data_IF_103307345383
#
_entry.id   IF_103307345383
#
_cell.length_a   1.000
_cell.length_b   1.000
_cell.length_c   1.000
_cell.angle_alpha   90.00
_cell.angle_beta   90.00
_cell.angle_gamma   90.00
#
_symmetry.space_group_name_H-M   'P 1'
#
loop_
_entity.id
_entity.type
_entity.pdbx_description
1 polymer ?
#
# COMPACT_ATOMS: atom_id res chain seq x y z
N UNK A 1 8.83 10.38 6.81
CA UNK A 1 9.36 10.40 5.21
C UNK A 1 7.87 11.25 4.42
N UNK A 2 7.72 11.86 3.62
CA UNK A 2 6.75 11.82 3.15
C UNK A 2 6.21 11.33 2.25
N UNK A 3 4.87 10.50 2.14
CA UNK A 3 4.29 9.68 1.67
C UNK A 3 3.43 9.75 0.49
N UNK A 4 2.95 9.93 -0.68
CA UNK A 4 2.04 10.56 -1.73
C UNK A 4 1.50 9.46 -2.03
N UNK A 5 -0.31 8.77 -2.23
CA UNK A 5 -0.68 8.12 -2.87
C UNK A 5 -1.77 9.16 -3.60
N UNK A 6 -1.60 8.52 -5.48
CA UNK A 6 -2.00 8.92 -6.46
C UNK A 6 -2.57 7.85 -6.60
N UNK A 7 -3.62 7.16 -6.69
CA UNK A 7 -4.70 6.47 -6.78
C UNK A 7 -4.59 6.12 -8.75
N UNK A 8 -4.85 7.69 -9.61
CA UNK A 8 -4.57 7.71 -11.26
C UNK A 8 -3.54 6.92 -11.33
N UNK A 9 -2.48 7.18 -10.57
CA UNK A 9 -0.74 7.18 -11.10
C UNK A 9 -0.68 5.61 -10.72
N UNK A 10 -1.08 4.85 -9.45
CA UNK A 10 -1.14 3.44 -8.76
C UNK A 10 -1.63 2.85 -9.94
N UNK A 11 -3.09 3.06 -10.28
CA UNK A 11 -3.83 2.33 -11.68
C UNK A 11 -3.16 2.39 -13.53
N UNK A 12 -2.11 3.75 -13.31
CA UNK A 12 -2.08 3.93 -14.32
C UNK A 12 -0.70 2.40 -14.68
N UNK A 13 -0.26 2.54 -13.49
CA UNK A 13 1.57 2.01 -13.59
C UNK A 13 0.72 0.69 -13.27
N UNK A 14 -0.10 -0.31 -12.63
CA UNK A 14 -0.99 -1.54 -13.07
C UNK A 14 -1.30 -1.70 -14.04
N UNK A 15 -1.56 -1.16 -14.76
CA UNK A 15 -2.21 -1.61 -16.07
C UNK A 15 -0.88 -1.42 -17.50
N UNK A 16 0.16 -0.98 -17.07
CA UNK A 16 1.30 -0.81 -17.79
C UNK A 16 1.76 -1.97 -16.97
N UNK A 17 2.33 -2.66 -15.58
CA UNK A 17 2.61 -3.77 -15.60
C UNK A 17 2.40 -4.70 -15.88
N UNK A 18 0.85 -4.76 -15.88
CA UNK A 18 -0.10 -6.26 -16.70
C UNK A 18 0.26 -6.36 -18.00
N UNK A 19 0.75 -4.90 -18.72
CA UNK A 19 0.85 -5.62 -20.06
C UNK A 19 2.14 -5.94 -20.14
N UNK A 20 3.08 -5.24 -19.45
CA UNK A 20 4.79 -6.07 -19.65
C UNK A 20 4.42 -7.24 -18.83
N UNK A 21 3.88 -7.76 -18.09
CA UNK A 21 3.97 -8.97 -17.14
C UNK A 21 3.23 -10.16 -18.77
N UNK A 22 2.31 -9.49 -19.62
CA UNK A 22 1.89 -10.29 -19.93
C UNK A 22 2.79 -10.55 -21.17
N UNK A 23 3.62 -9.78 -21.69
CA UNK A 23 4.23 -9.79 -22.69
C UNK A 23 5.83 -10.50 -22.18
N UNK A 24 5.99 -10.75 -20.97
CA UNK A 24 7.54 -11.55 -20.68
C UNK A 24 7.00 -12.79 -20.42
N UNK A 25 5.40 -13.27 -20.17
CA UNK A 25 5.44 -14.41 -19.32
C UNK A 25 5.18 -15.28 -20.94
N UNK A 26 4.61 -14.31 -21.83
CA UNK A 26 4.58 -14.71 -23.04
C UNK A 26 5.95 -15.27 -23.60
N UNK A 27 6.76 -14.22 -23.76
CA UNK A 27 8.54 -14.90 -24.34
C UNK A 27 8.99 -15.94 -23.22
N UNK A 28 8.48 -15.62 -22.33
CA UNK A 28 9.41 -17.20 -20.98
C UNK A 28 8.38 -18.37 -21.22
N UNK A 29 7.09 -18.59 -21.78
CA UNK A 29 6.54 -19.67 -22.16
C UNK A 29 6.96 -19.65 -23.92
N UNK A 30 7.14 -19.20 -24.66
CA UNK A 30 7.81 -19.11 -25.97
C UNK A 30 9.63 -20.20 -25.69
N UNK A 31 10.43 -19.47 -24.57
CA UNK A 31 11.36 -20.09 -24.29
C UNK A 31 11.40 -21.86 -24.17
N UNK A 32 10.89 -21.53 -22.89
CA UNK A 32 9.88 -22.99 -22.07
C UNK A 32 9.45 -24.07 -23.45
N UNK A 33 8.69 -23.85 -24.23
CA UNK A 33 8.54 -24.50 -25.71
C UNK A 33 9.45 -25.10 -26.49
N UNK A 34 10.27 -23.68 -26.93
CA UNK A 34 11.50 -24.08 -27.27
C UNK A 34 12.24 -25.47 -26.85
N UNK A 35 12.73 -24.99 -25.48
CA UNK A 35 13.84 -25.98 -24.48
C UNK A 35 12.94 -27.47 -24.34
N UNK A 36 11.70 -27.58 -24.35
CA UNK A 36 10.57 -29.05 -24.72
C UNK A 36 10.81 -29.59 -25.87
N UNK A 37 11.21 -28.59 -26.90
CA UNK A 37 11.89 -29.34 -28.45
C UNK A 37 13.02 -29.45 -28.47
N UNK A 38 13.99 -29.10 -28.10
CA UNK A 38 15.10 -29.74 -27.66
C UNK A 38 15.39 -31.08 -26.75
N UNK A 39 14.80 -31.05 -25.96
CA UNK A 39 14.29 -32.26 -25.42
C UNK A 39 14.15 -33.28 -25.94
N UNK A 40 12.87 -33.73 -26.78
CA UNK A 40 12.64 -34.41 -27.55
C UNK A 40 13.18 -34.58 -28.96
N UNK A 41 14.06 -33.89 -29.43
CA UNK A 41 14.98 -34.02 -30.59
C UNK A 41 15.63 -35.27 -30.97
N UNK A 42 15.39 -35.84 -31.33
CA UNK A 42 16.33 -37.54 -31.65
C UNK A 42 17.36 -37.03 -32.07
N UNK A 43 17.71 -36.26 -33.15
CA UNK A 43 18.60 -36.03 -33.89
C UNK A 43 19.84 -35.25 -32.27
N UNK A 44 19.23 -34.52 -31.82
CA UNK A 44 20.19 -34.33 -30.40
C UNK A 44 20.85 -35.61 -29.50
N UNK A 45 21.81 -35.95 -30.08
CA UNK A 45 21.95 -37.51 -29.13
C UNK A 45 23.70 -37.58 -28.81
N UNK A 46 23.90 -38.46 -27.91
CA UNK A 46 24.89 -38.68 -26.96
C UNK A 46 25.41 -38.14 -26.01
N UNK A 47 26.10 -38.52 -25.14
CA UNK A 47 26.02 -38.45 -23.65
C UNK A 47 26.40 -36.49 -23.60
N UNK A 48 26.89 -35.98 -24.49
CA UNK A 48 26.67 -34.75 -24.07
C UNK A 48 25.84 -33.66 -24.24
N UNK A 49 24.63 -34.48 -25.74
CA UNK A 49 23.74 -34.43 -25.68
C UNK A 49 22.14 -34.30 -24.36
N UNK A 50 22.58 -35.66 -23.88
CA UNK A 50 22.00 -36.14 -22.84
C UNK A 50 21.96 -35.27 -21.08
N UNK A 51 22.83 -34.65 -20.78
CA UNK A 51 23.52 -33.86 -19.84
C UNK A 51 22.98 -32.54 -20.36
N UNK A 52 23.21 -31.83 -21.45
CA UNK A 52 22.30 -30.54 -22.17
C UNK A 52 20.65 -30.52 -21.68
N UNK A 53 20.33 -31.92 -22.25
CA UNK A 53 18.72 -31.76 -21.67
C UNK A 53 18.10 -31.81 -20.53
N UNK A 54 19.03 -32.64 -19.56
CA UNK A 54 18.94 -32.58 -18.18
C UNK A 54 19.29 -31.45 -17.59
N UNK A 55 20.23 -31.02 -17.73
CA UNK A 55 20.04 -29.26 -17.38
C UNK A 55 19.12 -28.26 -17.73
N UNK A 56 18.93 -28.35 -19.33
CA UNK A 56 17.45 -27.86 -19.44
C UNK A 56 16.20 -28.02 -18.75
N UNK A 57 15.94 -29.28 -18.33
CA UNK A 57 15.05 -29.84 -17.78
C UNK A 57 14.77 -29.29 -16.25
N UNK A 58 15.80 -29.49 -16.00
CA UNK A 58 16.03 -29.53 -14.03
C UNK A 58 16.13 -27.98 -13.81
N UNK A 59 17.12 -27.46 -14.39
CA UNK A 59 17.56 -25.48 -13.98
C UNK A 59 16.69 -24.92 -14.90
N UNK A 60 16.28 -24.62 -15.89
CA UNK A 60 16.32 -23.71 -16.95
C UNK A 60 14.60 -23.71 -16.56
N UNK A 61 13.90 -25.16 -17.37
CA UNK A 61 12.23 -24.97 -16.66
C UNK A 61 11.89 -25.04 -15.94
N UNK A 62 12.38 -25.07 -14.84
CA UNK A 62 12.03 -24.38 -12.97
C UNK A 62 11.91 -22.91 -13.15
N UNK A 63 13.02 -22.40 -13.01
CA UNK A 63 13.58 -21.09 -13.52
C UNK A 63 12.65 -20.35 -14.01
N UNK A 64 12.43 -20.91 -15.14
CA UNK A 64 11.17 -19.93 -16.24
C UNK A 64 9.93 -20.39 -15.61
N UNK A 65 9.51 -21.13 -15.01
CA UNK A 65 8.20 -21.42 -13.82
C UNK A 65 8.31 -19.96 -13.05
N UNK A 66 9.21 -19.97 -11.73
CA UNK A 66 9.53 -19.44 -11.34
C UNK A 66 9.59 -18.01 -11.59
N UNK A 67 9.96 -17.84 -12.37
CA UNK A 67 9.75 -16.12 -13.21
C UNK A 67 8.11 -16.32 -13.51
N UNK A 68 7.18 -16.94 -14.30
CA UNK A 68 6.00 -16.81 -14.64
C UNK A 68 5.25 -16.58 -13.34
N UNK A 69 5.23 -17.53 -12.53
CA UNK A 69 4.64 -17.35 -10.87
C UNK A 69 5.05 -15.95 -10.19
N UNK A 70 6.17 -15.44 -10.43
CA UNK A 70 6.81 -13.94 -9.82
C UNK A 70 5.98 -13.09 -10.68
N UNK A 71 5.31 -12.78 -11.74
CA UNK A 71 5.19 -11.92 -12.39
C UNK A 71 3.93 -12.10 -12.15
N UNK A 72 2.53 -13.28 -12.04
CA UNK A 72 1.57 -13.31 -11.43
C UNK A 72 1.04 -12.96 -10.47
N UNK A 73 1.91 -13.37 -9.16
CA UNK A 73 2.03 -13.02 -8.20
C UNK A 73 1.96 -11.58 -7.91
N UNK A 74 3.00 -11.25 -8.67
CA UNK A 74 3.29 -9.31 -8.15
C UNK A 74 2.20 -8.34 -8.82
N UNK A 75 1.20 -9.09 -10.85
CA UNK A 75 0.32 -8.65 -10.26
C UNK A 75 -0.98 -8.72 -9.69
N UNK A 76 -0.79 -10.00 -9.18
CA UNK A 76 -2.36 -10.28 -8.02
C UNK A 76 -2.11 -9.27 -7.26
N UNK A 77 -0.99 -9.49 -6.53
CA UNK A 77 -0.75 -8.24 -5.16
C UNK A 77 -1.15 -6.50 -5.40
N UNK A 78 -0.64 -6.15 -6.42
CA UNK A 78 -0.88 -5.29 -6.99
C UNK A 78 -2.12 -4.81 -6.93
N UNK A 79 -3.19 -5.61 -7.78
CA UNK A 79 -4.53 -5.74 -8.10
C UNK A 79 -5.11 -5.70 -6.87
N UNK A 80 -4.89 -6.38 -5.94
CA UNK A 80 -5.25 -6.66 -4.62
C UNK A 80 -5.39 -5.36 -3.71
N UNK A 81 -4.14 -4.44 -3.68
CA UNK A 81 -3.65 -3.66 -2.90
C UNK A 81 -4.57 -2.38 -3.52
N UNK A 82 -4.96 -2.25 -4.97
CA UNK A 82 -5.70 -1.21 -5.16
C UNK A 82 -6.98 -1.63 -4.81
N UNK A 83 -7.70 -2.95 -4.90
CA UNK A 83 -8.94 -3.18 -4.23
C UNK A 83 -9.33 -2.84 -2.58
N UNK A 84 -8.50 -3.35 -2.11
CA UNK A 84 -8.04 -3.16 -0.22
C UNK A 84 -7.94 -1.00 -0.50
N UNK A 85 -7.52 -0.74 -1.28
CA UNK A 85 -7.48 0.50 -1.03
C UNK A 85 -9.00 1.69 -1.19
N UNK A 86 -9.31 1.18 -2.21
CA UNK A 86 -10.79 1.77 -2.80
C UNK A 86 -11.71 1.48 -1.76
N UNK A 87 -11.71 -0.41 -1.13
CA UNK A 87 -12.76 -0.27 -0.22
C UNK A 87 -12.43 -0.02 1.40
N UNK A 88 -11.58 0.03 2.08
CA UNK A 88 -11.08 0.50 3.05
C UNK A 88 -10.55 1.97 2.90
N UNK A 89 -10.32 3.00 2.22
CA UNK A 89 -9.72 3.88 2.50
C UNK A 89 -10.25 4.95 1.62
N UNK A 90 -10.64 4.83 -0.02
CA UNK A 90 -11.40 5.68 -0.36
C UNK A 90 -11.68 5.18 -1.81
N UNK A 91 -13.43 5.39 -2.27
CA UNK A 91 -13.57 4.52 -3.35
C UNK A 91 -13.48 5.47 -4.67
N UNK A 92 -12.85 6.22 -4.79
CA UNK A 92 -12.39 7.45 -5.79
C UNK A 92 -11.19 7.18 -5.99
N UNK A 93 -11.15 6.59 -7.72
CA UNK A 93 -9.91 6.05 -8.69
C UNK A 93 -8.69 7.78 -8.82
N UNK A 94 -9.78 8.90 -8.04
CA UNK A 94 -9.02 10.36 -8.22
C UNK A 94 -8.44 10.81 -6.73
N UNK A 95 -8.51 9.93 -5.74
CA UNK A 95 -7.79 9.99 -4.26
C UNK A 95 -6.60 10.58 -4.57
N UNK A 96 -5.95 11.26 -3.83
CA UNK A 96 -4.48 11.83 -3.74
C UNK A 96 -4.93 12.03 -2.11
N UNK A 97 -3.81 11.24 -1.67
CA UNK A 97 -3.33 11.54 0.39
C UNK A 97 -1.95 11.61 0.28
N UNK A 98 -1.46 12.86 0.87
CA UNK A 98 -0.39 13.02 1.70
C UNK A 98 -0.13 13.09 3.30
N UNK A 99 0.11 11.95 3.17
CA UNK A 99 0.68 12.00 4.59
C UNK A 99 1.36 12.95 6.02
N UNK A 100 2.02 14.15 5.10
CA UNK A 100 2.40 15.17 5.78
C UNK A 100 1.32 15.90 6.10
N UNK A 101 0.45 16.14 4.80
CA UNK A 101 -1.19 16.99 5.33
C UNK A 101 -1.83 16.80 6.14
N UNK A 102 -1.81 15.39 6.45
CA UNK A 102 -2.72 14.77 7.45
C UNK A 102 -1.71 15.36 9.06
N UNK A 103 -0.94 14.75 9.36
CA UNK A 103 0.06 15.29 10.30
C UNK A 103 0.05 16.39 10.64
N UNK A 104 0.34 18.07 9.47
CA UNK A 104 0.38 19.15 9.80
C UNK A 104 -1.13 19.46 9.95
N UNK A 105 -2.33 19.07 9.25
CA UNK A 105 -3.79 19.27 9.61
C UNK A 105 -4.14 18.82 11.35
N UNK A 106 -3.53 17.76 11.63
CA UNK A 106 -3.84 17.36 13.36
C UNK A 106 -3.05 18.58 14.15
N UNK A 107 -1.76 18.79 14.08
CA UNK A 107 -0.92 19.79 14.56
C UNK A 107 -1.89 21.19 14.56
N UNK A 108 -2.60 21.40 13.41
CA UNK A 108 -2.96 22.78 13.09
C UNK A 108 -4.64 22.80 13.96
N UNK A 109 -5.21 21.73 14.18
CA UNK A 109 -6.11 21.42 14.55
C UNK A 109 -6.05 21.52 16.59
N UNK A 110 -5.23 20.76 16.81
CA UNK A 110 -4.68 21.29 17.91
C UNK A 110 -4.22 22.26 18.86
N UNK A 111 -3.33 23.21 17.66
CA UNK A 111 -2.63 24.66 18.21
C UNK A 111 -4.11 25.66 18.40
N UNK A 112 -4.88 25.44 17.14
CA UNK A 112 -6.42 25.80 16.80
C UNK A 112 -7.07 26.12 17.87
N UNK A 113 -7.44 24.90 18.28
CA UNK A 113 -8.16 24.55 20.11
C UNK A 113 -7.66 24.89 21.31
N UNK A 114 -6.03 25.14 21.21
CA UNK A 114 -5.33 25.31 22.04
C UNK A 114 -5.46 26.60 22.34
N UNK A 115 -5.79 27.86 21.27
CA UNK A 115 -6.03 29.28 21.72
C UNK A 115 -7.61 29.49 21.62
N UNK A 116 -8.49 28.90 20.94
CA UNK A 116 -9.83 28.90 21.68
C UNK A 116 -9.82 28.13 22.97
N UNK A 117 -9.34 27.04 23.65
CA UNK A 117 -9.89 27.12 25.13
C UNK A 117 -8.81 28.53 25.86
N UNK A 118 -8.02 29.03 25.71
CA UNK A 118 -7.61 30.10 26.23
C UNK A 118 -8.39 31.60 26.29
N UNK A 119 -9.50 31.56 24.76
CA UNK A 119 -10.14 32.36 24.62
C UNK A 119 -11.57 32.32 25.67
N UNK A 120 -11.73 30.77 25.68
CA UNK A 120 -12.93 30.66 26.98
C UNK A 120 -12.13 30.49 28.22
N UNK A 121 -11.03 30.53 28.47
CA UNK A 121 -10.99 31.05 29.79
C UNK A 121 -11.12 32.36 30.26
N UNK A 122 -10.28 32.85 29.14
CA UNK A 122 -10.43 34.97 29.51
C UNK A 122 -12.33 35.06 29.67
N UNK A 123 -12.84 34.36 28.31
CA UNK A 123 -14.61 35.05 28.77
C UNK A 123 -15.07 35.01 30.13
N UNK A 124 -14.99 33.39 30.61
CA UNK A 124 -15.27 32.85 31.76
C UNK A 124 -14.75 33.76 32.77
N UNK A 125 -13.82 34.19 33.02
CA UNK A 125 -13.21 35.11 34.23
C UNK A 125 -13.77 36.49 34.00
N UNK A 126 -13.80 36.80 33.02
CA UNK A 126 -14.31 38.07 32.78
C UNK A 126 -16.12 38.15 33.05
N UNK A 127 -16.69 37.38 32.67
CA UNK A 127 -18.02 36.92 33.12
C UNK A 127 -18.32 37.11 34.63
N UNK A 128 -17.51 36.07 35.66
CA UNK A 128 -17.14 36.20 36.57
C UNK A 128 -17.03 37.03 37.67
N UNK A 129 -15.98 38.84 36.69
CA UNK A 129 -15.35 39.84 37.40
C UNK A 129 -16.74 40.60 37.34
N UNK A 130 -17.81 40.24 36.68
CA UNK A 130 -18.87 41.57 36.84
C UNK A 130 -20.40 40.56 36.82
N UNK A 131 -20.53 39.75 37.64
CA UNK A 131 -21.43 38.87 38.10
C UNK A 131 -22.28 39.50 38.99
N UNK A 132 -21.98 40.88 39.70
CA UNK A 132 -22.28 41.67 40.57
C UNK A 132 -23.74 42.39 40.25
N UNK A 133 -23.65 42.87 38.48
CA UNK A 133 -24.03 43.89 37.73
C UNK A 133 -24.55 43.45 36.54
N UNK A 134 -24.39 42.18 36.33
CA UNK A 134 -24.20 41.32 34.66
C UNK A 134 -25.18 40.28 35.18
N UNK A 135 -26.08 39.83 34.42
CA UNK A 135 -26.74 38.23 34.30
C UNK A 135 -26.30 37.86 32.94
N UNK A 136 -25.24 37.83 32.47
CA UNK A 136 -24.36 37.37 31.05
C UNK A 136 -24.06 35.63 31.48
N UNK A 137 -24.44 34.86 30.57
CA UNK A 137 -23.75 33.12 30.73
C UNK A 137 -22.58 32.94 30.31
N UNK A 138 -22.38 32.07 30.56
CA UNK A 138 -21.18 31.72 30.11
C UNK A 138 -21.34 30.76 29.06
N UNK A 139 -20.76 31.12 27.64
CA UNK A 139 -20.49 30.58 25.99
C UNK A 139 -21.00 28.78 26.52
N UNK A 140 -20.94 28.29 25.70
CA UNK A 140 -21.25 26.55 25.54
C UNK A 140 -20.01 26.16 24.35
N UNK A 141 -18.80 25.87 25.24
CA UNK A 141 -17.95 25.17 24.12
C UNK A 141 -18.16 23.81 23.58
N UNK A 142 -18.72 23.20 24.35
CA UNK A 142 -18.76 21.44 24.35
C UNK A 142 -18.91 21.24 22.37
N UNK A 143 -19.80 22.21 21.87
CA UNK A 143 -19.79 21.74 20.43
C UNK A 143 -18.67 21.81 19.79
N UNK A 144 -17.39 22.68 20.02
CA UNK A 144 -16.27 22.93 19.58
C UNK A 144 -15.49 22.15 19.92
N UNK A 145 -15.64 21.31 21.16
CA UNK A 145 -14.74 20.12 22.09
C UNK A 145 -14.74 18.46 20.88
N UNK A 146 -16.63 18.35 20.68
CA UNK A 146 -16.82 17.38 19.85
C UNK A 146 -16.56 17.65 18.32
N UNK A 147 -16.64 18.76 17.84
CA UNK A 147 -15.84 18.73 16.55
C UNK A 147 -13.97 18.48 16.55
N UNK A 148 -13.20 19.10 17.53
CA UNK A 148 -11.90 18.75 17.73
C UNK A 148 -11.82 17.41 17.38
N UNK A 149 -12.60 16.71 18.36
CA UNK A 149 -12.52 14.94 18.64
C UNK A 149 -12.86 14.36 17.90
N UNK A 150 -13.97 14.87 16.45
CA UNK A 150 -14.48 13.64 15.89
C UNK A 150 -13.84 14.20 14.42
N UNK A 151 -13.02 15.40 13.90
CA UNK A 151 -11.37 15.76 13.50
C UNK A 151 -10.68 14.73 13.37
N UNK A 152 -9.96 14.94 14.95
CA UNK A 152 -8.97 14.07 15.11
C UNK A 152 -8.82 12.24 14.86
N UNK A 153 -9.80 11.96 15.41
CA UNK A 153 -10.48 10.71 15.20
C UNK A 153 -10.36 10.51 13.74
N UNK A 154 -11.43 11.22 12.76
CA UNK A 154 -11.55 10.98 11.44
C UNK A 154 -9.88 11.03 10.88
N UNK A 155 -9.16 11.80 11.18
CA UNK A 155 -7.64 11.85 10.90
C UNK A 155 -6.48 10.50 11.47
N UNK A 156 -7.14 10.09 12.72
CA UNK A 156 -6.00 8.84 12.92
C UNK A 156 -6.89 7.70 12.49
N UNK A 157 -8.37 7.74 12.10
CA UNK A 157 -8.71 5.99 11.44
C UNK A 157 -8.25 6.03 10.05
N UNK A 158 -8.32 7.46 8.98
CA UNK A 158 -7.54 7.29 7.77
C UNK A 158 -6.09 6.61 7.97
N UNK A 159 -5.21 7.40 9.00
CA UNK A 159 -3.74 7.19 8.84
C UNK A 159 -4.11 5.25 9.26
N UNK A 160 -4.66 4.71 10.25
CA UNK A 160 -4.46 3.14 10.40
C UNK A 160 -4.80 2.60 9.14
N UNK A 161 -5.99 3.43 8.68
CA UNK A 161 -6.20 2.59 7.26
C UNK A 161 -5.47 2.42 5.83
N UNK A 162 -4.49 3.30 5.79
CA UNK A 162 -3.41 3.53 5.65
C UNK A 162 -2.02 2.72 5.47
N UNK A 163 -2.01 2.28 6.93
CA UNK A 163 -1.07 1.22 7.59
C UNK A 163 -0.76 -0.02 7.01
N UNK A 164 -1.96 -0.54 6.40
CA UNK A 164 -1.23 -1.65 5.81
C UNK A 164 -1.08 -2.12 4.15
N UNK A 165 -1.16 -1.01 3.89
CA UNK A 165 -0.75 -0.31 2.51
C UNK A 165 0.43 -0.01 2.46
N UNK A 166 1.31 0.78 3.57
CA UNK A 166 2.46 0.81 3.57
C UNK A 166 3.62 -0.34 4.04
N UNK A 167 3.10 -1.28 5.09
CA UNK A 167 4.01 -1.74 6.22
C UNK A 167 3.71 -3.84 5.17
N UNK A 168 3.31 -3.59 4.17
CA UNK A 168 2.94 -5.09 3.75
C UNK A 168 4.53 -5.01 2.90
N UNK A 169 5.85 -4.68 3.41
CA UNK A 169 7.00 -5.21 3.20
C UNK A 169 7.42 -6.71 3.10
N UNK A 170 7.53 -7.12 1.75
CA UNK A 170 7.69 -8.67 1.10
C UNK A 170 8.11 -9.62 2.28
N UNK A 171 6.80 -10.58 3.04
CA UNK A 171 7.05 -11.35 4.01
C UNK A 171 8.17 -12.92 2.70
N UNK A 172 9.40 -12.46 2.78
CA UNK A 172 9.81 -13.55 2.21
C UNK A 172 10.39 -14.58 3.59
N UNK A 173 10.36 -14.04 4.64
CA UNK A 173 10.51 -15.67 5.05
C UNK A 173 9.89 -16.62 5.18
N UNK A 174 9.90 -17.28 4.27
CA UNK A 174 9.98 -18.71 4.35
C UNK A 174 9.64 -19.51 2.98
N UNK A 175 11.25 -19.58 2.26
CA UNK A 175 11.47 -20.55 1.74
C UNK A 175 13.35 -20.35 1.12
N UNK A 176 13.67 -20.31 2.09
CA UNK A 176 15.23 -20.61 2.38
C UNK A 176 15.79 -22.08 2.31
N UNK A 177 16.32 -22.92 1.22
CA UNK A 177 17.01 -24.03 1.69
C UNK A 177 16.12 -25.55 2.02
N UNK A 178 15.63 -26.62 1.06
CA UNK A 178 16.02 -27.52 1.78
C UNK A 178 16.14 -28.67 -0.17
N UNK A 179 17.95 -28.23 -0.56
CA UNK A 179 17.88 -29.04 -1.07
C UNK A 179 19.10 -29.97 -0.55
N UNK A 180 18.46 -31.04 0.41
CA UNK A 180 19.33 -32.01 1.01
C UNK A 180 19.71 -32.74 -0.11
N UNK A 181 21.37 -32.39 -0.27
CA UNK A 181 21.91 -33.58 -0.72
C UNK A 181 22.10 -34.81 -0.34
N UNK A 182 21.36 -36.00 -0.92
CA UNK A 182 22.29 -37.33 -0.08
C UNK A 182 21.64 -38.06 -1.67
#
# INVERSE_FOLDING_TARGET
>A
MAHKVDMEEVTEFSNYLKVSAEETKTTLENIKSGISKIQTMDSFSGKAADQAKNYFAEIHLTLLDAFIKLFTDLQQNLEQHIETFYTNVDTSSAARIQSNYLLDLEQDIEEMYGKMENVKQSINGTIDNVADISSAIKPDFKPVTSIKNDTIKTITDLEESLLPLLNRRIDTKQRTYCIKSK
#
